data_IF_017203967671
#
_entry.id   IF_017203967671
#
_cell.length_a   1.000
_cell.length_b   1.000
_cell.length_c   1.000
_cell.angle_alpha   90.00
_cell.angle_beta   90.00
_cell.angle_gamma   90.00
#
_symmetry.space_group_name_H-M   'P 1'
#
loop_
_entity.id
_entity.type
_entity.pdbx_description
1 polymer ?
#
# COMPACT_ATOMS: atom_id res chain seq x y z
N UNK A 1 -49.39 -27.54 0.08
CA UNK A 1 -50.84 -27.11 -0.60
C UNK A 1 -51.46 -26.26 0.14
N UNK A 2 -51.36 -25.14 0.14
CA UNK A 2 -51.48 -23.35 0.54
C UNK A 2 -50.79 -22.56 0.47
N UNK A 3 -50.36 -22.28 -0.41
CA UNK A 3 -51.02 -20.56 -1.12
C UNK A 3 -51.18 -19.54 -0.24
N UNK A 4 -50.75 -18.33 -0.40
CA UNK A 4 -50.50 -16.86 -0.45
C UNK A 4 -49.66 -15.95 -0.21
N UNK A 5 -49.34 -15.57 -1.97
CA UNK A 5 -48.71 -14.30 -2.15
C UNK A 5 -48.82 -13.14 -1.37
N UNK A 6 -48.12 -12.50 -1.73
CA UNK A 6 -48.17 -10.59 -2.08
C UNK A 6 -47.16 -10.19 -0.64
N UNK A 7 -46.40 -9.95 -1.33
CA UNK A 7 -45.63 -8.10 -0.88
C UNK A 7 -45.53 -7.76 -2.45
N UNK A 8 -46.26 -6.38 -2.31
CA UNK A 8 -45.92 -5.29 -3.62
C UNK A 8 -44.81 -5.04 -4.07
N UNK A 9 -44.75 -4.95 -5.21
CA UNK A 9 -43.71 -3.83 -5.83
C UNK A 9 -43.76 -2.77 -6.14
N UNK A 10 -43.13 -1.50 -5.27
CA UNK A 10 -43.20 0.01 -5.28
C UNK A 10 -41.97 0.22 -6.38
N UNK A 11 -42.45 0.93 -7.51
CA UNK A 11 -41.43 1.31 -9.29
C UNK A 11 -41.70 3.23 -8.05
N UNK A 12 -40.50 3.41 -8.59
CA UNK A 12 -40.54 4.86 -8.56
C UNK A 12 -39.43 5.42 -9.44
N UNK A 13 -40.19 5.80 -10.54
CA UNK A 13 -39.03 6.46 -11.27
C UNK A 13 -38.52 7.90 -11.32
N UNK A 14 -37.75 8.09 -11.26
CA UNK A 14 -36.98 9.41 -11.45
C UNK A 14 -36.22 9.74 -12.47
N UNK A 15 -36.68 10.49 -13.44
CA UNK A 15 -36.35 10.58 -15.06
C UNK A 15 -35.36 12.25 -14.99
N UNK A 16 -34.29 12.46 -15.51
CA UNK A 16 -33.79 13.57 -16.49
C UNK A 16 -32.95 14.73 -15.67
N UNK A 17 -31.72 14.68 -16.12
CA UNK A 17 -31.16 15.87 -16.71
C UNK A 17 -29.76 15.32 -17.46
N UNK A 18 -29.88 15.56 -18.88
CA UNK A 18 -28.44 15.47 -19.35
C UNK A 18 -28.18 16.87 -20.05
N UNK A 19 -27.13 17.45 -19.80
CA UNK A 19 -26.83 18.34 -20.41
C UNK A 19 -25.12 18.38 -21.10
N UNK A 20 -24.91 17.79 -22.48
CA UNK A 20 -23.53 17.55 -22.72
C UNK A 20 -23.38 19.16 -23.57
N UNK A 21 -21.55 19.46 -23.54
CA UNK A 21 -21.72 20.65 -24.07
C UNK A 21 -20.43 19.63 -25.29
N UNK A 22 -20.99 20.14 -26.25
CA UNK A 22 -19.71 19.80 -27.59
C UNK A 22 -19.03 21.01 -27.79
N UNK A 23 -17.71 21.15 -27.42
CA UNK A 23 -16.68 22.16 -27.60
C UNK A 23 -15.22 21.62 -28.36
N UNK A 24 -15.70 21.16 -30.26
CA UNK A 24 -14.66 21.13 -31.33
C UNK A 24 -14.23 22.32 -31.59
N UNK A 25 -12.40 22.69 -31.76
CA UNK A 25 -12.25 23.67 -32.33
C UNK A 25 -10.94 24.02 -32.45
N UNK A 26 -9.83 22.96 -32.53
CA UNK A 26 -9.18 23.27 -34.37
C UNK A 26 -8.40 24.47 -34.54
N UNK A 27 -7.30 24.60 -34.29
CA UNK A 27 -6.81 25.13 -35.61
C UNK A 27 -4.90 24.73 -35.61
N UNK A 28 -4.11 23.59 -35.83
CA UNK A 28 -3.45 23.74 -37.54
C UNK A 28 -2.82 24.97 -37.17
N UNK A 29 -1.06 24.62 -36.27
CA UNK A 29 0.02 23.84 -37.25
C UNK A 29 1.03 24.55 -37.46
N UNK A 30 2.09 24.25 -37.47
CA UNK A 30 3.10 24.59 -38.34
C UNK A 30 4.81 24.30 -37.78
N UNK A 31 5.07 23.01 -38.00
CA UNK A 31 6.45 22.75 -38.30
C UNK A 31 6.70 23.30 -40.18
N UNK A 32 7.84 24.09 -40.73
CA UNK A 32 8.92 23.25 -40.43
C UNK A 32 10.41 24.19 -40.27
N UNK A 33 11.81 23.60 -40.58
CA UNK A 33 12.49 22.07 -41.24
C UNK A 33 13.79 22.18 -40.24
N UNK A 34 13.91 20.64 -40.65
CA UNK A 34 15.44 19.87 -40.57
C UNK A 34 16.36 20.28 -41.49
N UNK A 35 17.35 20.13 -41.32
CA UNK A 35 18.81 20.47 -42.56
C UNK A 35 18.78 18.34 -42.19
N UNK A 36 18.70 17.38 -43.40
CA UNK A 36 19.74 16.93 -43.61
C UNK A 36 21.04 16.66 -44.78
N UNK A 37 21.17 15.44 -44.65
CA UNK A 37 22.56 14.93 -44.06
C UNK A 37 23.97 14.70 -44.32
N UNK A 38 25.02 14.14 -44.37
CA UNK A 38 26.27 13.53 -44.42
C UNK A 38 27.00 13.31 -43.00
N UNK A 39 28.28 12.47 -42.91
CA UNK A 39 27.84 10.97 -43.73
C UNK A 39 28.73 10.32 -42.90
N UNK A 40 28.82 8.60 -42.06
CA UNK A 40 29.50 8.25 -41.73
C UNK A 40 30.85 7.51 -42.23
N UNK A 41 32.29 6.80 -42.04
CA UNK A 41 31.80 5.49 -41.60
C UNK A 41 32.65 5.30 -40.28
N UNK A 42 31.83 4.17 -39.43
CA UNK A 42 32.37 3.37 -38.12
C UNK A 42 34.37 3.24 -37.91
N UNK A 43 34.84 2.22 -36.80
CA UNK A 43 34.13 1.71 -35.85
C UNK A 43 34.44 1.51 -34.89
N UNK A 44 33.62 1.10 -33.80
CA UNK A 44 33.82 -0.21 -33.14
C UNK A 44 33.61 0.17 -31.30
N UNK A 45 32.87 0.43 -30.95
CA UNK A 45 32.92 0.19 -28.86
C UNK A 45 31.40 -0.32 -28.79
N UNK A 46 31.40 -1.53 -28.21
CA UNK A 46 30.29 -2.29 -27.53
C UNK A 46 29.79 -1.28 -26.58
N UNK A 47 28.18 -1.42 -26.48
CA UNK A 47 27.89 -1.23 -24.80
C UNK A 47 27.70 -2.38 -24.29
N UNK A 48 28.02 -1.95 -23.06
CA UNK A 48 28.26 -2.69 -21.87
C UNK A 48 27.12 -2.33 -21.34
N UNK A 49 25.89 -2.48 -21.74
CA UNK A 49 24.69 -2.44 -20.52
C UNK A 49 25.01 -3.16 -18.86
N UNK A 50 25.23 -2.00 -17.89
CA UNK A 50 25.58 -2.20 -16.79
C UNK A 50 24.45 -1.64 -15.80
N UNK A 51 23.43 -1.63 -15.67
CA UNK A 51 22.58 -1.17 -14.72
C UNK A 51 23.01 -0.93 -13.70
N UNK A 52 22.42 0.27 -13.00
CA UNK A 52 22.55 0.68 -11.82
C UNK A 52 22.27 -0.56 -10.79
N UNK A 53 23.58 -1.14 -9.67
CA UNK A 53 23.26 -2.03 -8.70
C UNK A 53 22.93 -1.47 -7.88
N UNK A 54 21.45 -0.48 -7.83
CA UNK A 54 20.62 -0.27 -6.69
C UNK A 54 20.05 -1.37 -5.74
N UNK A 55 21.60 -1.99 -5.43
CA UNK A 55 21.85 -2.45 -3.87
C UNK A 55 21.79 -1.28 -2.46
N UNK A 56 21.14 -0.68 -2.34
CA UNK A 56 21.10 -0.12 -0.77
C UNK A 56 21.43 -1.04 0.09
N UNK A 57 21.82 -0.87 1.23
CA UNK A 57 21.87 -1.88 1.94
C UNK A 57 20.94 -1.91 2.70
N UNK A 58 19.93 -2.75 2.76
CA UNK A 58 18.93 -2.96 3.66
C UNK A 58 19.25 -2.92 4.99
N UNK A 59 19.16 -1.85 6.13
CA UNK A 59 19.38 -1.37 7.07
C UNK A 59 18.68 -2.34 7.83
N UNK A 60 18.94 -3.69 8.41
CA UNK A 60 18.77 -4.43 8.95
C UNK A 60 19.87 -4.07 10.11
N UNK A 61 18.64 -4.49 11.76
CA UNK A 61 19.49 -3.63 12.99
C UNK A 61 19.41 -2.53 13.21
N UNK A 62 18.32 -1.54 13.34
CA UNK A 62 17.41 -1.20 14.27
C UNK A 62 16.66 -1.72 15.20
N UNK A 63 17.06 -1.96 16.10
CA UNK A 63 16.46 -2.85 17.27
C UNK A 63 14.89 -2.47 16.58
N UNK A 64 13.51 -3.34 17.35
CA UNK A 64 12.12 -3.55 17.01
C UNK A 64 11.93 -2.22 18.48
N UNK A 65 10.90 -1.74 18.03
CA UNK A 65 9.96 -0.65 18.45
C UNK A 65 9.11 -1.84 19.47
N UNK A 66 8.70 -2.85 19.02
CA UNK A 66 7.46 -3.63 19.31
C UNK A 66 8.15 -5.19 18.64
N UNK A 67 7.47 -6.01 18.93
CA UNK A 67 7.30 -7.77 18.57
C UNK A 67 6.36 -8.31 19.25
N UNK A 68 5.66 -8.50 17.97
CA UNK A 68 4.41 -10.17 18.43
C UNK A 68 4.18 -10.73 17.94
N UNK A 69 3.94 -12.23 18.23
CA UNK A 69 3.45 -13.20 17.44
C UNK A 69 1.91 -13.17 17.16
N UNK A 70 1.57 -13.43 15.89
CA UNK A 70 0.21 -13.65 15.48
C UNK A 70 0.67 -14.88 14.98
N UNK A 71 -1.19 -15.79 15.35
CA UNK A 71 -1.65 -16.65 14.77
C UNK A 71 -3.02 -17.51 14.59
N UNK A 72 -3.49 -16.58 12.96
CA UNK A 72 -4.55 -16.50 12.27
C UNK A 72 -5.06 -18.53 12.30
N UNK A 73 -4.05 -18.87 12.44
CA UNK A 73 -4.44 -20.23 12.40
C UNK A 73 -3.94 -21.62 12.95
N UNK A 74 -4.14 -22.87 12.96
CA UNK A 74 -3.10 -23.93 13.49
C UNK A 74 -1.73 -24.38 13.00
N UNK A 75 -1.79 -23.94 11.51
CA UNK A 75 -0.76 -24.25 10.65
C UNK A 75 0.07 -22.96 10.44
N UNK A 76 -0.06 -21.82 10.68
CA UNK A 76 -0.07 -19.99 10.04
C UNK A 76 0.66 -19.68 11.16
N UNK A 77 1.50 -19.12 11.36
CA UNK A 77 2.26 -17.82 12.36
C UNK A 77 2.88 -16.92 11.82
N UNK A 78 2.72 -15.69 12.53
CA UNK A 78 4.00 -14.78 11.70
C UNK A 78 4.52 -14.11 12.76
N UNK A 79 5.95 -14.02 12.90
CA UNK A 79 6.32 -12.69 13.79
C UNK A 79 6.37 -11.39 12.91
N UNK A 80 6.26 -10.50 13.73
CA UNK A 80 5.53 -9.08 13.35
C UNK A 80 6.25 -7.96 14.10
N UNK A 81 7.35 -7.02 13.25
CA UNK A 81 7.71 -6.53 14.29
C UNK A 81 7.49 -5.09 13.55
N UNK A 82 7.39 -4.00 14.74
CA UNK A 82 7.34 -2.35 14.38
C UNK A 82 8.43 -1.88 14.37
N UNK A 83 9.16 -1.90 13.17
CA UNK A 83 10.46 -1.20 13.44
C UNK A 83 10.90 0.11 13.43
N UNK A 84 9.80 0.83 13.03
CA UNK A 84 9.07 2.49 12.81
C UNK A 84 8.18 2.86 12.68
N UNK A 85 8.11 4.30 13.44
CA UNK A 85 7.20 5.17 12.58
C UNK A 85 6.98 6.56 12.38
N UNK A 86 7.48 6.73 11.26
CA UNK A 86 8.45 8.10 10.59
C UNK A 86 7.87 8.84 10.29
N UNK A 87 7.68 10.01 10.55
CA UNK A 87 6.98 11.13 9.92
C UNK A 87 7.75 11.81 9.04
N UNK A 88 7.31 12.11 8.08
CA UNK A 88 7.46 13.16 6.66
C UNK A 88 6.42 14.09 6.60
N UNK A 89 6.82 15.45 6.94
CA UNK A 89 6.15 16.08 6.65
C UNK A 89 4.63 16.19 6.70
N UNK A 90 3.69 15.76 5.94
CA UNK A 90 2.18 15.46 5.86
C UNK A 90 1.79 13.88 6.11
N UNK A 91 2.91 13.18 5.82
CA UNK A 91 2.66 11.76 5.92
C UNK A 91 3.34 10.49 6.95
N UNK A 92 3.23 9.72 7.38
CA UNK A 92 3.80 9.57 8.25
C UNK A 92 3.58 7.69 8.02
N UNK A 93 5.39 7.13 7.76
CA UNK A 93 5.53 5.89 7.34
C UNK A 93 5.62 4.97 8.32
N UNK A 94 4.90 3.50 8.25
CA UNK A 94 4.73 2.82 9.50
C UNK A 94 5.47 1.14 8.79
N UNK A 95 6.99 1.36 9.93
CA UNK A 95 7.78 -0.13 8.80
C UNK A 95 7.80 -1.02 9.94
N UNK A 96 7.42 -2.22 9.11
CA UNK A 96 7.43 -3.41 9.90
C UNK A 96 8.01 -4.33 9.35
N UNK A 97 8.39 -5.30 9.79
CA UNK A 97 9.10 -6.62 9.34
C UNK A 97 8.12 -8.00 9.72
N UNK A 98 7.79 -8.86 9.00
CA UNK A 98 7.45 -9.77 9.41
C UNK A 98 7.72 -10.88 8.35
N UNK A 99 7.49 -11.89 9.84
CA UNK A 99 8.55 -12.91 9.22
C UNK A 99 7.56 -14.16 9.70
N UNK A 100 7.05 -14.84 8.38
CA UNK A 100 5.68 -16.28 8.31
C UNK A 100 6.69 -17.32 8.19
N UNK A 101 5.76 -18.13 9.52
CA UNK A 101 6.01 -19.47 9.48
C UNK A 101 4.90 -20.38 9.03
N UNK A 102 4.56 -21.64 8.33
CA UNK A 102 3.98 -22.22 7.70
C UNK A 102 4.38 -23.76 7.59
N UNK A 103 3.86 -24.71 7.62
CA UNK A 103 4.27 -26.31 7.60
C UNK A 103 4.15 -26.45 6.65
N UNK A 104 2.88 -26.24 5.49
CA UNK A 104 2.81 -26.59 3.75
C UNK A 104 3.35 -26.00 2.97
N UNK A 105 3.41 -24.68 3.15
CA UNK A 105 3.74 -23.61 2.17
C UNK A 105 5.09 -22.69 2.10
N UNK A 106 5.52 -22.57 1.06
CA UNK A 106 7.03 -21.97 1.19
C UNK A 106 6.60 -21.00 0.76
N UNK A 107 5.66 -20.52 0.23
CA UNK A 107 5.47 -18.56 0.20
C UNK A 107 3.87 -18.36 0.99
N UNK A 108 3.40 -17.82 1.46
CA UNK A 108 2.03 -17.05 2.21
C UNK A 108 1.78 -15.27 1.51
N UNK A 109 0.39 -15.72 1.94
CA UNK A 109 -0.01 -14.15 1.68
C UNK A 109 -0.22 -13.16 2.81
N UNK A 110 -0.05 -12.17 2.72
CA UNK A 110 -0.27 -11.19 4.17
C UNK A 110 -1.56 -11.06 4.57
N UNK A 111 -2.34 -11.32 3.19
CA UNK A 111 -4.16 -11.44 3.87
C UNK A 111 -4.49 -12.45 4.88
N UNK A 112 -3.67 -13.68 4.32
CA UNK A 112 -3.75 -14.70 5.72
C UNK A 112 -4.06 -14.88 6.73
N UNK A 113 -2.66 -13.82 7.37
CA UNK A 113 -2.16 -13.33 8.64
C UNK A 113 -3.17 -12.10 9.03
N UNK A 114 -3.44 -11.23 8.56
CA UNK A 114 -4.10 -10.27 8.36
C UNK A 114 -6.09 -10.58 8.81
N UNK A 115 -6.36 -11.54 8.13
CA UNK A 115 -7.69 -11.76 7.64
C UNK A 115 -8.87 -10.51 6.73
N UNK A 116 -7.87 -9.49 6.30
CA UNK A 116 -8.44 -8.93 5.73
C UNK A 116 -7.62 -7.75 4.58
N UNK A 117 -6.37 -8.35 4.48
CA UNK A 117 -5.87 -7.81 3.72
C UNK A 117 -4.85 -6.45 4.59
N UNK A 118 -4.10 -6.02 3.55
CA UNK A 118 -3.50 -4.69 3.88
C UNK A 118 -3.97 -3.60 4.26
N UNK A 119 -5.50 -3.42 3.73
CA UNK A 119 -6.10 -2.18 4.61
C UNK A 119 -6.87 -3.06 5.96
N UNK A 120 -6.27 -3.93 6.70
CA UNK A 120 -6.61 -4.32 8.29
C UNK A 120 -5.46 -3.74 8.58
N UNK A 121 -4.45 -2.74 8.22
CA UNK A 121 -3.66 -2.15 8.87
C UNK A 121 -4.04 -0.94 9.11
N UNK A 122 -3.63 -0.25 10.50
CA UNK A 122 -4.43 0.85 10.89
C UNK A 122 -3.65 1.45 11.75
N UNK A 123 -3.31 2.95 11.85
CA UNK A 123 -2.99 3.42 13.40
C UNK A 123 -4.53 3.77 13.73
N UNK A 124 -4.40 4.13 15.35
CA UNK A 124 -4.85 4.77 16.15
C UNK A 124 -4.33 5.87 17.18
N UNK A 125 -5.11 6.58 17.09
CA UNK A 125 -4.62 7.95 18.43
C UNK A 125 -6.01 7.35 19.62
N UNK A 126 -5.82 6.81 20.18
CA UNK A 126 -6.30 6.37 20.93
C UNK A 126 -6.77 7.73 22.16
N UNK A 127 -6.20 8.15 21.70
CA UNK A 127 -6.10 10.14 22.98
C UNK A 127 -7.58 10.74 22.12
N UNK A 128 -7.18 11.25 20.81
CA UNK A 128 -8.15 11.62 19.87
C UNK A 128 -9.34 11.10 19.40
N UNK A 129 -9.53 9.73 19.31
CA UNK A 129 -10.45 8.83 19.05
C UNK A 129 -10.44 8.79 17.38
N UNK A 130 -9.40 8.76 16.68
CA UNK A 130 -9.29 8.83 15.73
C UNK A 130 -8.48 7.13 14.92
N UNK A 131 -9.20 6.82 14.05
CA UNK A 131 -8.35 6.09 13.06
C UNK A 131 -7.99 6.47 11.55
N UNK A 132 -6.39 5.94 11.39
CA UNK A 132 -5.99 6.77 10.31
C UNK A 132 -5.88 5.37 8.89
N UNK A 133 -5.77 5.47 7.88
CA UNK A 133 -6.14 4.41 6.81
C UNK A 133 -4.67 4.83 6.09
N UNK A 134 -4.53 4.02 5.32
CA UNK A 134 -3.44 4.13 4.09
C UNK A 134 -3.92 4.76 3.18
N UNK A 135 -2.69 5.66 2.58
CA UNK A 135 -3.28 7.10 1.88
C UNK A 135 -2.81 6.43 0.85
N UNK A 136 -3.65 7.24 0.08
CA UNK A 136 -4.01 6.52 -1.47
C UNK A 136 -3.18 7.99 -2.40
N UNK A 137 -2.65 7.30 -3.89
CA UNK A 137 -1.87 8.16 -4.80
C UNK A 137 -3.51 9.03 -5.42
N UNK A 138 -2.76 9.59 -6.85
CA UNK A 138 -4.09 10.07 -7.25
C UNK A 138 -4.73 9.68 -8.30
N UNK A 139 -4.15 8.13 -8.61
CA UNK A 139 -5.05 7.37 -9.37
C UNK A 139 -5.48 6.62 -7.93
N UNK A 140 -5.55 6.55 -6.93
CA UNK A 140 -6.70 6.26 -5.85
C UNK A 140 -5.70 4.88 -5.40
N UNK A 141 -4.75 4.23 -5.78
CA UNK A 141 -4.07 3.35 -5.61
C UNK A 141 -2.86 3.50 -3.88
N UNK A 142 -3.58 2.69 -3.04
CA UNK A 142 -3.05 2.64 -1.74
C UNK A 142 -1.19 2.38 -1.77
N UNK A 143 -0.65 3.69 -1.21
CA UNK A 143 0.75 3.51 -0.64
C UNK A 143 1.34 2.45 0.07
N UNK A 144 1.48 1.55 -0.11
CA UNK A 144 1.98 0.00 0.15
C UNK A 144 2.43 -0.87 -0.47
N UNK A 145 2.88 -1.74 0.12
CA UNK A 145 3.58 -2.54 -1.06
C UNK A 145 3.31 -3.60 -1.37
N UNK A 146 3.42 -3.57 -2.93
CA UNK A 146 2.34 -3.98 -4.60
C UNK A 146 2.09 -5.44 -4.21
N UNK A 147 2.99 -6.16 -3.96
CA UNK A 147 2.82 -7.54 -3.54
C UNK A 147 2.90 -7.95 -2.18
N UNK A 148 1.74 -8.84 -2.14
CA UNK A 148 1.54 -9.56 -0.51
C UNK A 148 1.97 -10.81 0.00
N UNK A 149 2.98 -11.39 -0.96
CA UNK A 149 3.58 -12.97 -0.62
C UNK A 149 4.96 -12.27 0.32
N UNK A 150 4.96 -13.15 1.22
CA UNK A 150 6.27 -13.27 2.38
C UNK A 150 6.39 -14.61 2.04
N UNK A 151 8.04 -15.02 1.80
CA UNK A 151 8.56 -16.34 1.40
C UNK A 151 8.65 -16.84 3.42
N UNK A 152 8.45 -18.08 3.00
CA UNK A 152 8.38 -18.87 4.54
C UNK A 152 9.87 -18.79 5.02
N UNK A 153 9.82 -18.53 6.77
CA UNK A 153 10.89 -18.18 7.35
C UNK A 153 12.11 -17.33 6.63
N UNK A 154 11.67 -16.21 5.83
CA UNK A 154 12.65 -15.22 5.93
C UNK A 154 11.81 -13.79 6.12
N UNK A 155 12.92 -12.81 6.89
CA UNK A 155 12.06 -11.48 7.21
C UNK A 155 11.31 -10.52 6.01
N UNK A 156 10.34 -10.52 5.90
CA UNK A 156 9.84 -9.55 4.95
C UNK A 156 9.67 -8.18 5.27
N UNK A 157 10.55 -7.21 5.25
CA UNK A 157 10.22 -5.27 5.60
C UNK A 157 9.58 -5.13 4.58
N UNK A 158 8.55 -3.89 5.29
CA UNK A 158 7.16 -3.44 4.69
C UNK A 158 7.03 -1.84 5.25
N UNK A 159 6.66 -1.04 3.98
CA UNK A 159 6.28 0.38 4.67
C UNK A 159 4.80 0.41 3.96
N UNK A 160 4.24 1.26 4.72
CA UNK A 160 2.94 1.57 4.72
C UNK A 160 2.52 2.92 5.39
N UNK A 161 1.81 4.12 4.43
CA UNK A 161 2.03 5.25 4.43
C UNK A 161 0.37 5.42 5.14
N UNK A 162 0.74 6.61 5.50
CA UNK A 162 -0.31 7.02 6.66
C UNK A 162 -0.73 8.65 6.35
N UNK A 163 -1.43 9.14 6.80
CA UNK A 163 -1.50 10.77 6.86
C UNK A 163 -0.83 10.57 8.11
N UNK A 164 -0.07 11.73 8.58
CA UNK A 164 0.57 12.57 9.34
C UNK A 164 -0.82 13.16 10.44
N UNK A 165 -0.76 12.67 11.62
CA UNK A 165 -1.55 13.43 12.87
C UNK A 165 -1.04 14.67 12.49
N UNK A 166 -1.50 15.23 13.47
CA UNK A 166 -1.11 16.75 14.24
C UNK A 166 0.16 16.60 14.66
N UNK A 167 1.30 17.83 15.09
CA UNK A 167 2.73 17.82 15.83
C UNK A 167 2.54 17.61 16.90
N UNK A 168 1.40 17.41 17.33
CA UNK A 168 0.98 17.29 18.89
C UNK A 168 1.01 15.88 19.23
N UNK A 169 0.91 15.25 18.37
CA UNK A 169 0.84 13.47 18.38
C UNK A 169 1.93 12.93 18.04
N UNK A 170 2.64 12.32 19.32
CA UNK A 170 3.71 12.07 19.46
C UNK A 170 3.76 9.92 19.78
N UNK A 171 2.48 9.42 19.66
CA UNK A 171 2.68 8.37 19.42
C UNK A 171 1.25 7.97 19.48
N UNK A 172 0.98 6.35 18.63
CA UNK A 172 0.30 5.52 17.96
C UNK A 172 -0.11 4.47 18.06
N UNK A 173 -1.57 3.74 18.22
CA UNK A 173 -1.19 2.57 18.54
C UNK A 173 -1.37 2.16 17.18
N UNK A 174 -0.47 0.32 17.05
CA UNK A 174 -0.67 -0.15 15.55
C UNK A 174 -1.47 -1.26 15.56
N UNK A 175 -2.45 -0.92 14.83
CA UNK A 175 -3.54 -2.58 14.85
C UNK A 175 -3.63 -3.16 13.42
N UNK A 176 -3.47 -4.42 13.52
CA UNK A 176 -3.09 -4.84 12.31
C UNK A 176 -4.43 -6.31 12.52
N UNK A 177 -5.38 -6.38 11.47
CA UNK A 177 -6.22 -7.66 11.59
C UNK A 177 -6.87 -7.23 12.49
N UNK A 178 -7.60 -8.81 13.46
CA UNK A 178 -7.99 -9.00 14.74
C UNK A 178 -7.01 -8.88 15.97
N UNK A 179 -5.85 -8.86 15.01
CA UNK A 179 -4.63 -9.38 16.20
C UNK A 179 -4.72 -8.10 17.22
N UNK A 180 -4.05 -8.51 18.92
CA UNK A 180 -3.68 -7.35 19.90
C UNK A 180 -3.28 -5.98 18.69
N UNK A 181 -3.60 -4.87 19.39
CA UNK A 181 -2.58 -3.91 18.52
C UNK A 181 -1.20 -3.79 19.54
N UNK A 182 -0.49 -3.30 18.59
CA UNK A 182 0.93 -2.60 19.46
C UNK A 182 0.68 -1.26 19.96
N UNK A 183 0.87 -1.38 21.20
CA UNK A 183 0.52 0.46 21.96
C UNK A 183 1.41 1.15 21.97
N UNK A 184 1.21 2.58 21.91
CA UNK A 184 1.74 3.76 22.27
C UNK A 184 3.15 3.66 21.42
N UNK A 185 3.12 3.67 20.17
CA UNK A 185 4.45 3.39 19.47
C UNK A 185 4.78 4.90 18.83
N UNK A 186 6.06 5.09 19.31
CA UNK A 186 6.36 6.27 19.15
C UNK A 186 6.92 6.85 17.73
N UNK A 187 5.88 7.78 17.40
CA UNK A 187 6.05 8.84 16.17
C UNK A 187 7.49 9.33 16.34
N UNK A 188 8.66 9.23 14.80
CA UNK A 188 9.96 9.28 15.00
C UNK A 188 9.62 10.92 14.65
#
# INVERSE_FOLDING_TARGET
>A
MRVRDWIAAAVVPLTVAACAVPGIGRTTGQTPPAPAPASAPAPGEKPAEGRPKGSAPQRSEAEPLATATFKPGAELSAEVSVLALKRRGKLLDLVLSITARSKSDTYVSVEEFTGAGPSAITLVDAVRLKRYLIVRDSAGRPLRPPYWIIKVGEASVRTYTFPAPGPEVTELDVSIGAEPPFLNVPVT
#
